data_IF_774739738029
#
_entry.id   IF_774739738029
#
_cell.length_a   1.000
_cell.length_b   1.000
_cell.length_c   1.000
_cell.angle_alpha   90.00
_cell.angle_beta   90.00
_cell.angle_gamma   90.00
#
_symmetry.space_group_name_H-M   'P 1'
#
loop_
_entity.id
_entity.type
_entity.pdbx_description
1 polymer ?
#
# COMPACT_ATOMS: atom_id res chain seq x y z
N UNK A 1 -11.55 15.90 13.07
CA UNK A 1 -10.31 14.49 12.91
C UNK A 1 -10.19 14.18 14.36
N UNK A 2 -10.53 13.14 14.93
CA UNK A 2 -9.43 13.09 16.41
C UNK A 2 -8.58 12.89 16.11
N UNK A 3 -7.59 12.68 17.07
CA UNK A 3 -6.07 12.04 17.27
C UNK A 3 -5.87 10.47 17.48
N UNK A 4 -7.09 10.48 17.86
CA UNK A 4 -7.49 9.08 18.13
C UNK A 4 -7.61 8.30 16.69
N UNK A 5 -8.23 8.52 15.48
CA UNK A 5 -8.12 7.83 14.69
C UNK A 5 -7.09 7.07 13.77
N UNK A 6 -5.80 8.28 13.50
CA UNK A 6 -4.52 8.25 13.38
C UNK A 6 -3.84 6.54 14.32
N UNK A 7 -4.39 7.26 15.35
CA UNK A 7 -3.80 5.90 17.00
C UNK A 7 -4.23 4.83 16.05
N UNK A 8 -5.76 5.12 16.69
CA UNK A 8 -6.22 3.50 15.77
C UNK A 8 -5.94 2.70 14.59
N UNK A 9 -5.73 3.49 13.80
CA UNK A 9 -5.50 2.79 12.09
C UNK A 9 -4.22 2.17 13.01
N UNK A 10 -3.18 2.93 13.34
CA UNK A 10 -1.64 2.16 14.11
C UNK A 10 -2.15 0.83 14.68
N UNK A 11 -2.64 1.06 16.12
CA UNK A 11 -3.20 -0.10 16.57
C UNK A 11 -3.80 -1.37 16.47
N UNK A 12 -4.32 -0.94 15.35
CA UNK A 12 -5.26 -2.07 14.75
C UNK A 12 -4.30 -2.91 13.23
N UNK A 13 -3.47 -1.57 12.88
CA UNK A 13 -2.30 -2.37 12.13
C UNK A 13 -1.53 -3.54 12.52
N UNK A 14 -0.74 -2.54 14.04
CA UNK A 14 -0.01 -3.86 14.82
C UNK A 14 -0.64 -4.83 15.18
N UNK A 15 -1.76 -4.67 15.84
CA UNK A 15 -2.48 -6.25 16.12
C UNK A 15 -2.95 -6.89 15.36
N UNK A 16 -2.81 -6.68 14.30
CA UNK A 16 -3.32 -8.00 13.04
C UNK A 16 -1.92 -8.04 13.00
N UNK A 17 -1.29 -7.75 12.95
CA UNK A 17 0.35 -8.09 12.73
C UNK A 17 0.78 -8.96 13.41
N UNK A 18 0.31 -8.64 14.90
CA UNK A 18 0.98 -9.55 15.78
C UNK A 18 -0.12 -10.68 15.72
N UNK A 19 -1.27 -11.36 15.72
CA UNK A 19 -2.00 -12.06 15.50
C UNK A 19 -1.21 -12.72 13.92
N UNK A 20 -1.28 -12.40 13.24
CA UNK A 20 -0.55 -13.08 11.52
C UNK A 20 1.01 -13.45 12.26
N UNK A 21 2.22 -12.77 12.75
CA UNK A 21 3.42 -13.34 13.55
C UNK A 21 3.45 -14.40 14.68
N UNK A 22 2.45 -14.56 15.32
CA UNK A 22 2.06 -15.62 15.94
C UNK A 22 1.34 -16.78 15.62
N UNK A 23 0.30 -16.64 14.61
CA UNK A 23 -0.16 -17.81 13.85
C UNK A 23 1.01 -18.44 12.63
N UNK A 24 1.88 -17.59 12.01
CA UNK A 24 3.08 -18.10 11.16
C UNK A 24 4.13 -19.12 12.47
N UNK A 25 4.33 -18.56 13.60
CA UNK A 25 5.08 -19.02 14.12
C UNK A 25 4.47 -20.32 14.92
N UNK A 26 3.53 -20.68 14.87
CA UNK A 26 2.54 -21.96 16.02
C UNK A 26 2.04 -22.99 14.68
N UNK A 27 1.80 -22.57 13.36
CA UNK A 27 2.00 -23.39 12.46
C UNK A 27 3.60 -23.70 11.65
N UNK A 28 4.25 -22.92 11.58
CA UNK A 28 5.37 -22.89 10.79
C UNK A 28 4.63 -22.61 9.15
N UNK A 29 5.37 -23.35 7.94
CA UNK A 29 5.71 -23.73 6.19
C UNK A 29 5.20 -25.03 6.05
N UNK A 30 5.08 -25.55 6.76
CA UNK A 30 4.51 -27.12 6.11
C UNK A 30 3.45 -26.92 5.42
N UNK A 31 2.22 -26.79 5.48
CA UNK A 31 1.54 -25.98 5.12
C UNK A 31 1.27 -24.91 4.27
N UNK A 32 1.57 -24.39 3.39
CA UNK A 32 1.36 -22.92 2.72
C UNK A 32 0.32 -22.41 2.46
N UNK A 33 -0.34 -23.24 2.37
CA UNK A 33 -2.23 -22.95 1.81
C UNK A 33 -2.73 -23.06 2.69
N UNK A 34 -2.55 -23.81 4.10
CA UNK A 34 -3.26 -23.65 5.21
C UNK A 34 -2.87 -22.56 5.88
N UNK A 35 -1.98 -22.29 6.11
CA UNK A 35 -1.10 -21.07 6.33
C UNK A 35 -1.52 -19.70 6.26
N UNK A 36 -1.64 -19.25 5.03
CA UNK A 36 -2.16 -18.52 3.95
C UNK A 36 -3.60 -18.26 3.99
N UNK A 37 -4.84 -19.38 4.06
CA UNK A 37 -5.83 -19.21 4.53
C UNK A 37 -6.53 -18.82 5.89
N UNK A 38 -5.35 -19.50 6.54
CA UNK A 38 -5.44 -19.05 8.09
C UNK A 38 -5.33 -17.62 8.44
N UNK A 39 -4.44 -17.26 8.02
CA UNK A 39 -3.94 -15.52 7.87
C UNK A 39 -4.69 -14.74 7.54
N UNK A 40 -5.39 -14.68 6.48
CA UNK A 40 -6.40 -13.90 5.68
C UNK A 40 -7.80 -14.12 6.99
N UNK A 41 -8.12 -15.08 7.44
CA UNK A 41 -8.86 -15.37 7.80
C UNK A 41 -9.00 -14.45 9.39
N UNK A 42 -7.55 -15.15 10.24
CA UNK A 42 -6.92 -14.28 11.47
C UNK A 42 -7.54 -13.06 11.79
N UNK A 43 -6.03 -12.76 10.99
CA UNK A 43 -6.43 -10.90 10.43
C UNK A 43 -7.79 -10.00 9.94
N UNK A 44 -8.61 -10.88 9.34
CA UNK A 44 -9.68 -9.93 9.17
C UNK A 44 -10.70 -9.92 10.73
N UNK A 45 -10.85 -10.98 11.10
CA UNK A 45 -11.85 -11.16 12.19
C UNK A 45 -11.30 -10.90 13.26
N UNK A 46 -10.14 -10.22 13.22
CA UNK A 46 -9.31 -9.50 15.03
C UNK A 46 -9.99 -7.69 14.23
N UNK A 47 -9.27 -7.48 12.59
CA UNK A 47 -9.70 -5.79 12.01
C UNK A 47 -11.36 -6.06 12.73
N UNK A 48 -12.07 -6.71 11.97
CA UNK A 48 -13.86 -6.71 12.32
C UNK A 48 -14.44 -6.53 13.61
N UNK A 49 -13.57 -7.38 14.70
CA UNK A 49 -13.77 -7.12 16.08
C UNK A 49 -13.81 -6.08 16.71
N UNK A 50 -12.42 -5.40 16.41
CA UNK A 50 -11.88 -4.07 17.07
C UNK A 50 -12.88 -3.14 16.35
N UNK A 51 -12.96 -2.79 15.12
CA UNK A 51 -13.62 -2.06 14.12
C UNK A 51 -15.45 -1.73 15.44
N UNK A 52 -15.99 -2.97 15.06
CA UNK A 52 -17.36 -3.37 15.48
C UNK A 52 -17.37 -2.47 16.73
N UNK A 53 -16.15 -2.90 17.68
CA UNK A 53 -15.90 -2.38 19.06
C UNK A 53 -15.90 -0.81 19.49
N UNK A 54 -14.81 -0.63 18.33
CA UNK A 54 -14.26 0.90 18.76
C UNK A 54 -15.02 1.89 17.75
N UNK A 55 -15.53 1.43 16.64
CA UNK A 55 -15.75 2.36 15.66
C UNK A 55 -17.20 1.74 14.92
N UNK A 56 -18.57 1.58 16.17
CA UNK A 56 -19.96 0.85 15.23
C UNK A 56 -20.61 1.72 14.89
N UNK A 57 -20.25 2.81 14.66
CA UNK A 57 -21.41 3.42 13.70
C UNK A 57 -20.36 4.16 12.17
N UNK A 58 -19.00 3.39 11.73
CA UNK A 58 -18.28 3.72 10.75
C UNK A 58 -18.76 2.44 9.90
N UNK A 59 -18.74 2.58 8.41
CA UNK A 59 -18.38 1.32 7.77
C UNK A 59 -17.13 0.77 7.36
N UNK A 60 -17.79 -0.76 6.90
CA UNK A 60 -15.86 -1.18 6.41
C UNK A 60 -15.79 -1.78 5.09
N UNK A 61 -15.25 -1.57 4.14
CA UNK A 61 -14.42 -2.11 2.96
C UNK A 61 -13.63 -3.27 3.87
N UNK A 62 -13.31 -4.07 3.52
CA UNK A 62 -12.33 -5.42 4.08
C UNK A 62 -12.24 -6.02 2.67
N UNK A 63 -10.65 -6.63 2.47
CA UNK A 63 -10.35 -7.87 1.26
C UNK A 63 -11.38 -8.91 1.40
N UNK A 64 -10.99 -9.53 2.70
CA UNK A 64 -12.16 -10.73 3.01
C UNK A 64 -13.48 -10.35 3.41
N UNK A 65 -14.11 -9.64 3.42
CA UNK A 65 -15.40 -9.20 4.13
C UNK A 65 -15.93 -8.98 2.14
N UNK A 66 -17.54 -9.79 2.79
CA UNK A 66 -18.31 -9.19 1.86
C UNK A 66 -18.86 -7.64 1.62
N UNK A 67 -18.68 -7.52 0.20
CA UNK A 67 -18.83 -5.55 0.46
C UNK A 67 -20.37 -5.37 0.70
N UNK A 68 -20.51 -4.78 1.76
CA UNK A 68 -21.73 -4.07 2.09
C UNK A 68 -21.94 -2.28 1.41
N UNK A 69 -22.49 -2.66 0.18
CA UNK A 69 -22.45 -1.57 -0.75
C UNK A 69 -23.51 -0.17 0.65
N UNK A 70 -23.88 -0.42 1.36
CA UNK A 70 -24.68 0.82 2.34
C UNK A 70 -23.05 1.77 2.67
N UNK A 71 -21.99 1.13 2.62
CA UNK A 71 -20.70 2.21 2.76
C UNK A 71 -21.10 3.60 1.61
N UNK A 72 -21.44 3.22 1.15
CA UNK A 72 -21.89 4.02 -0.12
C UNK A 72 -22.46 5.44 0.11
N UNK A 73 -23.55 5.13 1.24
CA UNK A 73 -23.90 6.62 1.94
C UNK A 73 -23.33 6.50 3.56
N UNK A 74 -22.66 5.88 3.65
CA UNK A 74 -21.44 6.15 5.00
C UNK A 74 -20.50 7.29 5.30
N UNK A 75 -20.43 8.57 5.97
CA UNK A 75 -19.51 9.46 6.13
C UNK A 75 -18.50 9.02 6.37
N UNK A 76 -18.21 7.59 6.84
CA UNK A 76 -16.77 6.98 7.16
C UNK A 76 -16.61 5.76 6.73
N UNK A 77 -15.74 5.55 6.20
CA UNK A 77 -15.88 4.14 5.83
C UNK A 77 -14.11 3.94 6.41
N UNK A 78 -14.27 2.92 6.88
CA UNK A 78 -12.51 1.92 7.03
C UNK A 78 -12.27 1.23 5.91
N UNK A 79 -11.28 1.14 5.00
CA UNK A 79 -10.47 0.54 4.13
C UNK A 79 -9.21 -0.61 4.54
N UNK A 80 -9.77 -1.49 4.86
CA UNK A 80 -8.26 -2.17 5.88
C UNK A 80 -8.37 -4.19 4.60
N UNK A 81 -7.05 -4.32 4.39
CA UNK A 81 -6.30 -5.15 3.80
C UNK A 81 -5.66 -5.94 5.09
N UNK A 82 -6.49 -7.41 4.79
CA UNK A 82 -5.87 -7.64 6.39
C UNK A 82 -4.52 -8.57 6.05
N UNK A 83 -4.06 -9.03 5.18
CA UNK A 83 -2.88 -9.52 4.70
C UNK A 83 -2.55 -9.52 3.40
N UNK A 84 -2.21 -7.99 3.20
CA UNK A 84 -1.56 -7.63 1.53
C UNK A 84 -0.11 -8.31 1.32
N UNK A 85 0.12 -9.49 0.48
CA UNK A 85 1.45 -10.22 0.36
C UNK A 85 1.04 -11.75 1.14
N UNK A 86 -0.48 -12.25 0.76
CA UNK A 86 -0.33 -13.33 1.12
C UNK A 86 0.16 -14.68 0.54
N UNK A 87 1.04 -14.36 -0.59
CA UNK A 87 2.01 -15.18 -0.78
C UNK A 87 3.12 -15.16 -0.27
N UNK A 88 3.61 -14.22 0.27
CA UNK A 88 4.58 -13.98 1.03
C UNK A 88 4.65 -14.29 2.41
N UNK A 89 3.56 -14.22 2.99
CA UNK A 89 3.01 -14.36 4.49
C UNK A 89 3.39 -15.89 4.16
N UNK A 90 2.98 -16.79 3.38
CA UNK A 90 3.05 -18.71 3.48
C UNK A 90 4.13 -18.76 2.84
N UNK A 91 5.80 -18.20 2.42
CA UNK A 91 6.68 -17.98 2.09
C UNK A 91 7.81 -18.46 3.73
N UNK A 92 8.57 -19.33 3.57
CA UNK A 92 9.45 -19.49 4.64
C UNK A 92 10.71 -17.64 4.34
N UNK A 93 11.35 -17.32 5.74
CA UNK A 93 12.08 -15.79 5.13
C UNK A 93 11.51 -15.38 4.66
N UNK A 94 10.45 -15.11 4.27
CA UNK A 94 9.73 -13.99 3.63
C UNK A 94 9.44 -12.48 4.73
N UNK A 95 9.88 -11.49 4.44
CA UNK A 95 9.09 -10.33 5.62
C UNK A 95 8.37 -8.97 4.45
N UNK A 96 8.24 -9.57 3.40
CA UNK A 96 7.69 -8.52 2.56
C UNK A 96 6.21 -8.55 2.01
N UNK A 97 5.40 -9.07 3.03
CA UNK A 97 4.12 -8.43 3.54
C UNK A 97 3.19 -7.97 5.14
N UNK A 98 2.37 -7.30 4.87
CA UNK A 98 1.86 -5.96 5.66
C UNK A 98 -0.03 -6.12 5.54
N UNK A 99 -0.22 -5.31 6.77
CA UNK A 99 -1.63 -5.13 6.87
C UNK A 99 -1.88 -3.80 7.01
N UNK A 100 -3.12 -3.41 5.92
CA UNK A 100 -3.35 -1.97 6.10
C UNK A 100 -4.76 -1.88 6.55
N UNK A 101 -4.57 -0.61 6.86
CA UNK A 101 -5.80 0.14 7.74
C UNK A 101 -6.19 1.75 7.15
N UNK A 102 -7.08 1.79 6.79
CA UNK A 102 -7.17 3.08 5.97
C UNK A 102 -8.26 3.70 7.09
N UNK A 103 -8.80 4.98 6.98
CA UNK A 103 -9.86 5.68 7.20
C UNK A 103 -10.10 6.77 6.15
N UNK A 104 -11.42 6.55 5.34
CA UNK A 104 -12.15 7.46 4.19
C UNK A 104 -13.06 8.46 4.72
N UNK A 105 -13.27 9.51 4.74
CA UNK A 105 -14.27 10.23 4.65
C UNK A 105 -14.77 10.64 3.96
N UNK A 106 -16.04 11.07 3.82
CA UNK A 106 -16.89 11.66 2.68
C UNK A 106 -16.65 13.32 2.25
N UNK A 107 -16.30 14.08 1.77
CA UNK A 107 -15.27 14.98 1.23
C UNK A 107 -14.38 15.54 1.56
N UNK A 108 -13.31 14.53 2.09
CA UNK A 108 -12.54 15.25 2.77
C UNK A 108 -10.97 13.46 1.93
N UNK A 109 -11.56 12.52 1.61
CA UNK A 109 -10.87 11.43 1.00
C UNK A 109 -10.22 10.54 2.48
N UNK A 110 -8.90 10.41 2.02
CA UNK A 110 -8.20 9.05 3.39
C UNK A 110 -7.53 10.44 4.02
N UNK A 111 -8.20 10.35 5.43
CA UNK A 111 -8.29 10.70 6.31
C UNK A 111 -6.90 10.62 7.15
N UNK A 112 -7.01 9.39 7.91
CA UNK A 112 -5.90 8.69 8.70
C UNK A 112 -5.53 7.15 7.78
N UNK A 113 -4.36 6.02 8.00
CA UNK A 113 -3.87 5.38 7.54
C UNK A 113 -2.80 5.10 8.43
N UNK A 114 -2.09 3.45 8.41
CA UNK A 114 -1.46 2.95 9.09
C UNK A 114 -1.16 1.78 7.84
N UNK A 115 0.52 1.49 7.61
CA UNK A 115 0.59 0.15 7.00
C UNK A 115 1.57 -0.73 8.15
N UNK A 116 1.19 -1.72 9.08
CA UNK A 116 2.27 -2.30 9.67
C UNK A 116 2.93 -3.56 8.81
N UNK A 117 4.17 -3.55 8.81
CA UNK A 117 5.38 -4.00 8.29
C UNK A 117 5.55 -5.35 9.32
N UNK A 118 5.22 -6.55 9.63
CA UNK A 118 4.94 -7.30 10.81
C UNK A 118 6.26 -7.92 10.85
N UNK A 119 7.02 -8.55 10.04
CA UNK A 119 7.90 -9.48 10.08
C UNK A 119 8.99 -8.21 9.83
N UNK A 120 8.92 -7.21 9.89
CA UNK A 120 10.53 -6.36 9.74
C UNK A 120 10.34 -5.72 11.29
N UNK A 121 9.07 -5.25 12.11
CA UNK A 121 8.92 -4.74 13.66
C UNK A 121 8.48 -3.48 13.66
N UNK A 122 8.16 -2.87 12.16
CA UNK A 122 7.26 -1.30 12.02
C UNK A 122 6.14 -1.36 11.15
N UNK A 123 5.63 -0.26 12.23
CA UNK A 123 4.51 0.13 12.17
C UNK A 123 4.32 1.97 11.20
N UNK A 124 3.98 2.26 10.04
CA UNK A 124 3.84 3.78 9.70
C UNK A 124 2.72 3.84 10.13
N UNK A 125 2.56 5.39 10.17
CA UNK A 125 0.94 6.23 10.27
C UNK A 125 0.93 7.36 9.62
N UNK A 126 -0.16 7.88 9.74
CA UNK A 126 -0.71 9.07 9.37
C UNK A 126 0.24 10.49 9.85
N UNK A 127 0.16 9.75 11.18
CA UNK A 127 0.29 10.78 12.00
C UNK A 127 1.74 10.29 13.48
N UNK A 128 2.56 10.60 13.56
CA UNK A 128 3.15 11.24 12.79
C UNK A 128 3.70 11.01 11.24
N UNK A 129 3.60 11.77 10.50
CA UNK A 129 4.18 10.73 8.60
C UNK A 129 5.15 10.89 9.20
N UNK A 130 5.62 9.61 8.05
CA UNK A 130 6.74 9.21 7.80
C UNK A 130 7.84 10.38 7.15
N UNK A 131 9.01 10.77 7.27
CA UNK A 131 9.59 11.28 6.85
C UNK A 131 10.52 11.08 5.59
N UNK A 132 10.20 11.69 4.16
CA UNK A 132 10.59 11.24 2.75
C UNK A 132 12.17 11.39 3.06
N UNK A 133 12.80 10.13 2.49
CA UNK A 133 14.00 10.72 2.11
C UNK A 133 14.24 12.07 1.53
N UNK A 134 15.87 12.41 2.06
CA UNK A 134 15.88 13.95 1.42
C UNK A 134 16.86 13.39 0.06
N UNK A 135 16.30 13.91 -1.13
CA UNK A 135 17.00 14.24 -2.10
C UNK A 135 18.36 15.07 -2.07
N UNK A 136 19.26 13.64 -2.31
CA UNK A 136 20.84 14.91 -2.23
C UNK A 136 21.13 15.00 -3.77
N UNK A 137 20.35 14.59 -5.10
CA UNK A 137 20.45 14.93 -5.79
C UNK A 137 19.39 16.05 -6.86
N UNK A 138 19.42 16.45 -8.28
CA UNK A 138 19.12 17.38 -9.06
C UNK A 138 17.28 16.29 -9.23
N UNK A 139 16.07 16.36 -8.64
CA UNK A 139 15.19 15.17 -8.99
C UNK A 139 14.74 15.24 -10.17
N UNK A 140 14.99 16.25 -10.91
CA UNK A 140 14.15 16.78 -12.05
C UNK A 140 15.23 16.14 -13.29
N UNK A 141 16.75 15.72 -12.62
CA UNK A 141 17.27 14.92 -13.70
C UNK A 141 18.30 14.20 -13.14
N UNK A 142 17.78 13.13 -12.32
CA UNK A 142 18.28 11.78 -11.81
C UNK A 142 19.39 11.24 -12.60
N UNK A 143 20.42 10.14 -12.44
CA UNK A 143 21.57 9.81 -13.01
C UNK A 143 20.61 7.99 -12.74
N UNK A 144 19.94 7.70 -12.02
CA UNK A 144 19.58 6.56 -11.45
C UNK A 144 17.94 6.62 -10.43
N UNK A 145 17.45 5.76 -11.27
CA UNK A 145 15.76 5.58 -10.66
C UNK A 145 15.53 4.08 -9.82
N UNK A 146 15.25 3.72 -9.35
CA UNK A 146 14.98 2.29 -8.48
C UNK A 146 13.62 2.36 -8.12
N UNK A 147 13.26 1.05 -9.53
CA UNK A 147 11.70 1.49 -9.56
C UNK A 147 10.99 -0.25 -8.69
N UNK A 148 10.47 0.05 -7.71
CA UNK A 148 9.38 -1.07 -7.06
C UNK A 148 8.78 -1.81 -7.94
N UNK A 149 8.29 -3.20 -8.25
CA UNK A 149 8.04 -4.07 -9.17
C UNK A 149 7.67 -5.19 -8.24
N UNK A 150 6.25 -5.61 -8.89
CA UNK A 150 6.35 -7.21 -8.39
C UNK A 150 7.19 -8.10 -8.77
N UNK A 151 7.38 -9.15 -7.85
CA UNK A 151 8.13 -10.30 -7.66
C UNK A 151 7.78 -11.29 -8.86
N UNK A 152 6.24 -11.42 -8.82
CA UNK A 152 5.70 -12.68 -9.68
C UNK A 152 4.91 -11.81 -11.11
N UNK A 153 4.89 -10.86 -10.80
CA UNK A 153 3.75 -10.19 -12.18
C UNK A 153 4.39 -9.06 -12.24
N UNK A 154 5.57 -8.26 -13.18
CA UNK A 154 6.12 -7.06 -12.96
C UNK A 154 5.04 -6.48 -14.51
N UNK A 155 4.66 -5.34 -14.84
CA UNK A 155 4.06 -5.13 -15.80
C UNK A 155 4.79 -4.39 -16.71
N UNK A 156 4.54 -5.01 -18.06
CA UNK A 156 5.20 -4.90 -19.39
C UNK A 156 5.80 -3.44 -19.30
N UNK A 157 4.66 -2.20 -18.97
CA UNK A 157 4.82 -1.23 -18.65
C UNK A 157 6.41 -1.00 -18.45
N UNK A 158 7.32 -1.52 -17.45
CA UNK A 158 8.03 -1.35 -16.59
C UNK A 158 9.47 -1.85 -17.27
N UNK A 159 9.40 -2.16 -18.32
CA UNK A 159 10.01 -2.58 -19.28
C UNK A 159 10.53 -1.58 -19.99
N UNK A 160 9.24 -0.77 -20.80
CA UNK A 160 9.42 0.44 -21.84
C UNK A 160 9.65 1.53 -20.86
N UNK A 161 9.39 1.67 -19.35
CA UNK A 161 9.97 2.66 -18.89
C UNK A 161 11.49 3.07 -18.61
N UNK A 162 12.09 1.45 -18.16
CA UNK A 162 13.29 1.56 -17.99
C UNK A 162 14.15 1.73 -19.29
N UNK A 163 13.58 1.45 -20.77
CA UNK A 163 13.93 1.57 -22.31
C UNK A 163 14.42 3.29 -22.15
N UNK A 164 13.12 3.87 -21.97
CA UNK A 164 12.68 5.22 -22.31
C UNK A 164 13.68 6.47 -21.72
N UNK A 165 13.97 5.66 -20.18
CA UNK A 165 14.90 6.15 -19.40
C UNK A 165 16.18 6.22 -19.60
N UNK A 166 16.66 4.85 -19.97
CA UNK A 166 18.09 4.94 -20.49
C UNK A 166 18.27 5.41 -21.59
N UNK A 167 17.52 5.76 -22.68
CA UNK A 167 17.63 6.24 -24.09
C UNK A 167 18.08 8.07 -23.68
N UNK A 168 17.59 8.53 -21.91
CA UNK A 168 17.81 9.56 -21.73
C UNK A 168 18.80 10.19 -20.48
N UNK A 169 19.84 8.79 -20.60
CA UNK A 169 21.14 8.67 -19.94
C UNK A 169 20.38 8.20 -18.07
N UNK A 170 19.44 7.99 -18.24
CA UNK A 170 18.77 7.73 -16.77
C UNK A 170 18.89 5.97 -16.40
N UNK A 171 20.01 5.40 -15.56
CA UNK A 171 19.86 4.13 -15.17
C UNK A 171 18.45 3.83 -14.53
N UNK A 172 17.47 2.87 -14.81
CA UNK A 172 16.51 2.40 -13.96
C UNK A 172 16.31 1.39 -13.75
N UNK A 173 16.40 0.86 -12.25
CA UNK A 173 17.23 -0.19 -11.54
C UNK A 173 15.68 -0.79 -11.33
N UNK A 174 14.57 -2.22 -11.70
CA UNK A 174 13.71 -3.08 -11.30
C UNK A 174 14.05 -3.24 -9.99
N UNK A 175 13.42 -3.62 -8.70
CA UNK A 175 13.46 -3.91 -7.46
C UNK A 175 12.34 -4.78 -7.05
N UNK A 176 12.35 -5.89 -7.16
CA UNK A 176 11.31 -7.13 -7.34
C UNK A 176 10.91 -7.11 -5.49
N UNK A 177 9.26 -6.93 -5.30
CA UNK A 177 8.84 -6.77 -4.23
C UNK A 177 7.79 -7.74 -3.82
N UNK A 178 7.35 -8.37 -3.17
CA UNK A 178 6.00 -8.41 -2.72
C UNK A 178 4.79 -7.71 -2.25
N UNK A 179 3.53 -7.34 -1.65
CA UNK A 179 2.82 -6.59 -1.13
C UNK A 179 3.17 -5.40 -1.90
N UNK A 180 1.80 -4.61 -1.88
CA UNK A 180 1.59 -3.21 -2.51
C UNK A 180 1.76 -2.47 -1.66
N UNK A 181 1.68 -2.90 -0.43
CA UNK A 181 2.22 -1.84 1.13
C UNK A 181 3.63 -1.78 1.06
N UNK A 182 4.23 -2.92 0.84
CA UNK A 182 5.75 -2.95 1.18
C UNK A 182 6.35 -2.32 -0.30
N UNK A 183 5.86 -2.15 -0.96
CA UNK A 183 6.32 -1.42 -2.27
C UNK A 183 6.01 -0.23 -2.02
N UNK A 184 5.05 0.69 -2.00
CA UNK A 184 4.74 1.74 -1.52
C UNK A 184 5.60 2.81 -0.39
N UNK A 185 5.39 1.70 1.10
CA UNK A 185 5.90 2.16 2.24
C UNK A 185 7.81 1.94 1.76
N UNK A 186 8.38 1.15 0.77
CA UNK A 186 9.76 1.12 -0.01
C UNK A 186 10.09 2.67 0.01
N UNK A 187 9.08 3.37 -1.06
CA UNK A 187 9.59 4.71 -1.30
C UNK A 187 9.60 5.64 0.09
N UNK A 188 8.53 5.69 0.78
CA UNK A 188 8.92 6.11 1.75
C UNK A 188 9.73 6.28 3.10
N UNK A 189 10.66 5.00 2.48
CA UNK A 189 12.03 4.46 3.11
C UNK A 189 13.06 4.68 2.92
N UNK A 190 13.24 5.11 1.18
CA UNK A 190 14.25 5.61 0.52
C UNK A 190 14.98 3.92 0.04
N UNK A 191 14.44 3.06 0.22
CA UNK A 191 14.63 1.68 -0.68
C UNK A 191 14.43 1.50 -1.56
N UNK A 192 13.69 2.24 -2.62
CA UNK A 192 13.51 2.65 -4.18
C UNK A 192 13.02 4.09 -4.30
N UNK A 193 12.66 4.54 -4.91
CA UNK A 193 12.41 6.12 -5.70
C UNK A 193 10.73 6.06 -5.85
N UNK A 194 9.99 5.24 -6.97
CA UNK A 194 9.34 4.95 -7.21
C UNK A 194 8.63 3.51 -7.27
N UNK A 195 7.04 3.53 -7.36
CA UNK A 195 6.69 2.06 -7.57
C UNK A 195 5.65 2.43 -8.45
N UNK A 196 5.16 1.69 -9.77
CA UNK A 196 4.44 1.36 -10.75
C UNK A 196 3.57 0.58 -10.99
N UNK A 197 2.43 0.59 -10.73
CA UNK A 197 1.03 -0.51 -10.98
C UNK A 197 0.74 -0.58 -12.49
N UNK A 198 0.16 -1.23 -12.93
CA UNK A 198 -0.58 -1.34 -14.29
C UNK A 198 -1.41 -3.16 -14.47
N UNK A 199 -2.70 -3.22 -14.09
CA UNK A 199 -2.97 -4.32 -14.24
C UNK A 199 -4.07 -4.50 -13.53
N UNK A 200 -4.60 -3.65 -12.57
CA UNK A 200 -5.63 -3.27 -11.63
C UNK A 200 -5.09 -3.72 -10.57
N UNK A 201 -5.58 -3.52 -9.24
CA UNK A 201 -5.38 -4.00 -8.07
C UNK A 201 -7.05 -3.69 -7.15
N UNK A 202 -7.44 -3.73 -6.03
CA UNK A 202 -8.38 -2.98 -5.42
C UNK A 202 -7.88 -1.89 -3.69
N UNK A 203 -8.96 -1.11 -4.21
CA UNK A 203 -8.74 -0.06 -3.09
C UNK A 203 -8.46 -0.20 -1.71
N UNK A 204 -8.22 -1.62 -1.26
CA UNK A 204 -7.49 -1.84 0.20
C UNK A 204 -6.24 -2.19 -0.41
N UNK A 205 -5.70 -2.60 -1.45
CA UNK A 205 -4.08 -2.78 -1.63
C UNK A 205 -3.16 -1.10 -1.72
N UNK A 206 -4.19 -0.19 -1.79
CA UNK A 206 -3.55 1.26 -1.95
C UNK A 206 -3.74 2.06 -1.06
N UNK A 207 -4.95 1.99 -0.50
CA UNK A 207 -5.54 3.03 0.19
C UNK A 207 -5.06 3.45 1.76
N UNK A 208 -4.28 2.66 2.57
CA UNK A 208 -3.30 2.51 3.40
C UNK A 208 -1.92 3.66 3.03
N UNK A 209 -1.49 2.95 2.01
CA UNK A 209 -0.46 3.44 1.68
C UNK A 209 -0.09 4.80 0.92
N UNK A 210 -1.00 5.14 0.33
CA UNK A 210 -1.28 6.36 -0.43
C UNK A 210 -1.73 7.15 0.40
N UNK A 211 -2.75 7.17 1.52
CA UNK A 211 -2.78 8.43 2.44
C UNK A 211 -1.23 8.24 3.49
N UNK A 212 -0.55 7.31 3.87
CA UNK A 212 1.16 7.89 4.71
C UNK A 212 1.82 8.42 2.80
N UNK A 213 1.86 8.19 2.01
CA UNK A 213 2.69 8.98 1.06
C UNK A 213 1.89 10.64 0.80
N UNK A 214 0.31 10.72 0.93
CA UNK A 214 0.28 12.06 0.67
C UNK A 214 0.19 12.61 1.76
N UNK A 215 1.00 12.27 3.22
CA UNK A 215 0.42 12.63 4.51
C UNK A 215 2.22 13.45 4.95
N UNK A 216 3.30 12.33 4.25
CA UNK A 216 4.45 12.37 4.18
C UNK A 216 5.15 13.66 3.10
N UNK A 217 4.18 13.91 2.05
CA UNK A 217 4.49 14.71 0.81
C UNK A 217 4.63 14.56 -0.43
N UNK A 218 4.65 13.01 -0.58
CA UNK A 218 4.98 12.56 -1.43
C UNK A 218 3.92 12.03 -2.52
N UNK A 219 4.42 11.69 -3.97
CA UNK A 219 3.44 12.21 -4.90
C UNK A 219 2.54 10.18 -5.17
N UNK A 220 1.32 10.33 -4.82
CA UNK A 220 0.64 9.27 -5.48
C UNK A 220 -0.82 9.71 -6.41
N UNK A 221 -0.77 8.90 -7.42
CA UNK A 221 -1.53 9.32 -8.58
C UNK A 221 -2.05 8.24 -10.04
N UNK A 222 -3.03 7.90 -10.28
CA UNK A 222 -2.87 6.90 -11.64
C UNK A 222 -2.03 7.29 -12.75
N UNK A 223 -1.85 6.64 -12.99
CA UNK A 223 -0.26 6.34 -14.05
C UNK A 223 -0.56 7.51 -15.15
N UNK A 224 -1.59 8.29 -15.25
CA UNK A 224 -2.43 9.28 -16.41
C UNK A 224 -1.76 10.43 -15.86
N UNK A 225 -1.32 10.48 -14.14
CA UNK A 225 -1.56 12.21 -13.43
C UNK A 225 -2.87 12.57 -13.08
N UNK A 226 -4.11 11.89 -12.90
CA UNK A 226 -5.18 12.07 -12.21
C UNK A 226 -5.31 11.54 -10.86
N UNK A 227 -6.26 11.66 -10.45
CA UNK A 227 -6.21 11.56 -8.69
C UNK A 227 -6.76 10.02 -8.36
N UNK A 228 -6.00 9.88 -7.03
CA UNK A 228 -6.48 8.04 -6.76
C UNK A 228 -7.70 8.79 -6.00
N UNK A 229 -8.82 8.19 -6.58
CA UNK A 229 -10.11 8.45 -5.45
C UNK A 229 -10.48 6.87 -5.19
N UNK A 230 -11.19 6.97 -3.87
CA UNK A 230 -11.83 5.46 -2.83
C UNK A 230 -12.64 5.90 -2.76
N UNK A 231 -12.99 4.53 -1.82
CA UNK A 231 -14.67 4.33 -1.54
C UNK A 231 -15.65 4.56 -2.88
N UNK A 232 -15.23 4.33 -3.97
CA UNK A 232 -15.93 3.72 -5.20
C UNK A 232 -16.66 2.73 -5.20
N UNK A 233 -18.21 2.87 -5.85
CA UNK A 233 -18.62 1.67 -6.14
C UNK A 233 -18.28 0.52 -7.03
N UNK A 234 -17.24 1.14 -7.91
CA UNK A 234 -16.20 -0.42 -8.30
C UNK A 234 -14.77 -0.03 -7.53
N UNK A 235 -14.70 -1.14 -6.46
CA UNK A 235 -13.40 -1.43 -5.83
C UNK A 235 -12.00 -1.32 -6.12
N UNK A 236 -12.62 -1.76 -7.65
CA UNK A 236 -10.86 -1.78 -8.53
C UNK A 236 -10.27 -0.71 -9.47
N UNK A 237 -9.17 -0.68 -8.95
CA UNK A 237 -8.32 0.75 -9.26
C UNK A 237 -7.30 0.21 -10.09
N UNK A 238 -7.64 0.68 -11.79
CA UNK A 238 -6.73 -0.05 -12.67
C UNK A 238 -4.98 0.18 -12.54
N UNK A 239 -4.77 1.26 -12.07
CA UNK A 239 -3.58 1.70 -11.98
C UNK A 239 -2.49 2.47 -11.06
N UNK A 240 -1.51 2.45 -10.51
CA UNK A 240 -0.57 3.61 -9.59
C UNK A 240 0.43 3.72 -9.62
N UNK A 241 0.78 5.20 -9.86
CA UNK A 241 2.15 5.48 -9.41
C UNK A 241 2.64 6.22 -8.43
N UNK A 242 3.19 5.77 -7.93
CA UNK A 242 3.77 6.18 -6.12
C UNK A 242 5.65 6.47 -6.58
N UNK A 243 5.80 8.01 -6.28
CA UNK A 243 7.31 8.53 -6.02
C UNK A 243 7.83 9.60 -5.57
N UNK A 244 8.75 9.77 -5.19
CA UNK A 244 9.28 11.26 -4.61
C UNK A 244 8.48 12.37 -5.39
N UNK A 245 8.16 13.29 -4.94
CA UNK A 245 7.75 14.54 -5.28
C UNK A 245 8.50 15.05 -6.83
N UNK A 246 9.92 15.35 -6.46
CA UNK A 246 10.39 15.66 -8.02
C UNK A 246 10.75 14.60 -8.95
N UNK A 247 10.76 13.85 -8.74
CA UNK A 247 10.39 12.34 -10.21
C UNK A 247 9.04 12.29 -10.69
N UNK A 248 8.05 13.01 -10.28
CA UNK A 248 6.67 12.59 -10.74
C UNK A 248 6.51 13.12 -12.63
N UNK A 249 7.19 14.73 -12.76
CA UNK A 249 6.91 14.96 -14.01
C UNK A 249 7.49 13.92 -15.30
N UNK A 250 9.41 13.28 -14.94
CA UNK A 250 9.91 12.65 -15.33
C UNK A 250 8.92 11.46 -15.45
N UNK A 251 8.58 10.92 -14.92
CA UNK A 251 7.86 9.07 -14.65
C UNK A 251 6.68 9.29 -15.34
N UNK A 252 5.69 10.75 -15.21
CA UNK A 252 4.70 10.49 -15.93
C UNK A 252 4.48 10.58 -17.23
N UNK A 253 5.62 11.49 -17.42
CA UNK A 253 6.16 11.82 -19.07
C UNK A 253 6.90 10.82 -20.02
N UNK A 254 7.48 9.42 -19.17
CA UNK A 254 7.78 8.61 -19.74
C UNK A 254 6.46 7.22 -19.81
N UNK A 255 5.97 7.14 -18.81
CA UNK A 255 4.70 6.05 -19.18
C UNK A 255 4.16 6.47 -20.23
N UNK A 256 3.23 7.89 -20.26
CA UNK A 256 2.65 8.19 -21.30
C UNK A 256 3.60 8.27 -22.83
N UNK A 257 4.77 8.10 -22.95
CA UNK A 257 5.32 7.91 -24.20
C UNK A 257 5.71 6.42 -24.54
N UNK A 258 5.34 5.52 -23.22
CA UNK A 258 5.43 3.97 -23.44
C UNK A 258 4.05 3.30 -23.65
N UNK A 259 3.17 3.95 -23.40
CA UNK A 259 1.50 3.60 -22.89
C UNK A 259 1.17 3.24 -25.01
#
# INVERSE_FOLDING_TARGET
MNADDHALAAELADGAGAVLLALRADRGFADQRGLRDAGDRAAHEYLMAELARRRPADAVLSEEGKDDRTRLDADRVWIVDPLDGTREFGEEGRDDWAVHVALWERGKGLTAGAVALPARGTTLGTAPPPRLPQDTADPAHPSEVRIAVSRTRPPALVDGLIKWLGERGVTATPVPMGSAGVKITAVLRGEVDAYVHAGGQYEWDSAAPVALVRAAGGHASRIDGSELVYNRDEVRLPDLLVCLPGLAPLLLEAIKAVQ
#
